data_IF_211195520244
#
_entry.id   IF_211195520244
#
_cell.length_a   1.000
_cell.length_b   1.000
_cell.length_c   1.000
_cell.angle_alpha   90.00
_cell.angle_beta   90.00
_cell.angle_gamma   90.00
#
_symmetry.space_group_name_H-M   'P 1'
#
loop_
_entity.id
_entity.type
_entity.pdbx_description
1 polymer ?
#
# COMPACT_ATOMS: atom_id res chain seq x y z
N UNK A 1 17.85 2.92 0.88
CA UNK A 1 17.12 2.21 2.39
C UNK A 1 16.50 2.89 3.09
N UNK A 2 15.47 2.24 3.44
CA UNK A 2 14.08 3.14 4.33
C UNK A 2 14.76 3.32 5.81
N UNK A 3 14.13 4.36 6.30
CA UNK A 3 14.68 4.75 7.49
C UNK A 3 13.80 3.72 9.03
N UNK A 4 15.30 3.50 9.48
CA UNK A 4 14.36 2.51 10.47
C UNK A 4 13.58 3.11 11.11
N UNK A 5 12.86 2.15 12.22
CA UNK A 5 11.82 2.47 13.46
C UNK A 5 11.13 3.06 12.47
N UNK A 6 10.31 3.18 11.82
CA UNK A 6 9.46 3.91 10.59
C UNK A 6 8.38 2.87 10.58
N UNK A 7 7.39 3.71 10.82
CA UNK A 7 5.92 3.31 10.28
C UNK A 7 5.48 3.54 8.77
N UNK A 8 5.55 2.76 7.68
CA UNK A 8 5.78 2.92 6.34
C UNK A 8 4.33 2.59 5.84
N UNK A 9 3.61 3.38 4.87
CA UNK A 9 2.78 3.77 3.56
C UNK A 9 3.03 2.81 2.33
N UNK A 10 2.54 1.83 1.74
CA UNK A 10 2.91 1.56 0.63
C UNK A 10 1.79 2.49 -0.29
N UNK A 11 1.78 2.45 -1.17
CA UNK A 11 0.40 3.31 -2.46
C UNK A 11 1.52 2.66 -3.20
N UNK A 12 -0.10 2.42 -4.38
CA UNK A 12 0.08 2.07 -5.83
C UNK A 12 -0.14 3.36 -6.64
N UNK A 13 0.50 3.80 -7.26
CA UNK A 13 0.16 5.03 -7.69
C UNK A 13 0.36 4.66 -9.36
N UNK A 14 -1.10 5.54 -9.94
CA UNK A 14 -1.29 4.49 -11.56
C UNK A 14 -2.24 5.43 -12.03
N UNK A 15 -2.96 5.35 -13.32
CA UNK A 15 -3.86 6.11 -14.29
C UNK A 15 -4.49 5.19 -14.81
N UNK A 16 -5.62 5.57 -15.29
CA UNK A 16 -6.88 4.77 -15.65
C UNK A 16 -7.17 4.97 -17.41
N UNK A 17 -6.56 4.14 -18.58
CA UNK A 17 -7.00 4.68 -19.76
C UNK A 17 -8.43 4.75 -19.79
N UNK A 18 -8.56 5.29 -21.29
CA UNK A 18 -9.93 5.63 -21.51
C UNK A 18 -10.72 4.56 -22.03
N UNK A 19 -10.10 3.62 -21.85
CA UNK A 19 -11.11 2.29 -22.01
C UNK A 19 -10.34 0.67 -21.38
N UNK A 20 -10.10 2.03 -19.96
CA UNK A 20 -9.74 0.30 -18.63
C UNK A 20 -11.15 -0.51 -18.34
N UNK A 21 -10.81 -1.51 -18.83
CA UNK A 21 -11.96 -2.47 -18.71
C UNK A 21 -11.75 -3.30 -16.70
N UNK A 22 -12.62 -3.19 -15.97
CA UNK A 22 -13.07 -3.13 -14.76
C UNK A 22 -11.99 -3.97 -13.87
N UNK A 23 -11.16 -2.77 -13.36
CA UNK A 23 -10.22 -3.17 -12.60
C UNK A 23 -10.83 -2.67 -10.96
N UNK A 24 -12.09 -3.23 -10.88
CA UNK A 24 -13.16 -2.80 -9.62
C UNK A 24 -12.27 -3.15 -8.20
N UNK A 25 -11.38 -4.75 -8.31
CA UNK A 25 -11.01 -5.07 -7.04
C UNK A 25 -9.77 -5.88 -7.53
N UNK A 26 -8.83 -5.64 -6.22
CA UNK A 26 -7.79 -6.14 -6.49
C UNK A 26 -7.35 -7.02 -4.75
N UNK A 27 -6.58 -7.96 -5.08
CA UNK A 27 -5.32 -8.13 -3.39
C UNK A 27 -4.25 -7.71 -3.33
N UNK A 28 -3.94 -7.10 -2.27
CA UNK A 28 -2.45 -6.83 -2.08
C UNK A 28 -2.01 -7.38 -0.67
N UNK A 29 -0.78 -7.71 -0.67
CA UNK A 29 0.44 -7.85 0.04
C UNK A 29 1.36 -7.07 1.05
N UNK A 30 1.68 -6.76 1.90
CA UNK A 30 2.51 -6.06 2.32
C UNK A 30 3.42 -6.85 3.31
N UNK A 31 4.77 -7.25 3.34
CA UNK A 31 5.52 -7.75 4.33
C UNK A 31 6.75 -7.84 4.27
N UNK A 32 7.39 -7.93 5.40
CA UNK A 32 8.69 -8.89 5.47
C UNK A 32 9.06 -9.86 4.73
N UNK A 33 10.23 -9.98 4.07
CA UNK A 33 10.58 -11.55 3.73
C UNK A 33 11.51 -11.95 4.51
N UNK A 34 11.16 -12.58 4.86
CA UNK A 34 12.28 -13.68 5.79
C UNK A 34 12.98 -14.79 4.56
N UNK A 35 14.29 -14.70 4.97
CA UNK A 35 14.97 -16.20 4.01
C UNK A 35 15.00 -17.39 3.99
N UNK A 36 14.12 -18.03 5.38
CA UNK A 36 13.49 -19.03 5.83
C UNK A 36 12.15 -19.18 6.15
N UNK A 37 11.46 -19.52 5.23
CA UNK A 37 10.46 -20.57 5.52
C UNK A 37 9.21 -20.33 4.56
N UNK A 38 9.32 -20.91 3.66
CA UNK A 38 8.24 -20.64 2.60
C UNK A 38 7.09 -21.25 2.92
N UNK A 39 5.99 -21.06 3.78
CA UNK A 39 4.73 -21.23 3.60
C UNK A 39 4.09 -19.90 4.16
N UNK A 40 3.64 -19.03 2.90
CA UNK A 40 2.65 -18.25 3.24
C UNK A 40 1.45 -17.89 1.82
N UNK A 41 0.56 -18.08 2.75
CA UNK A 41 -0.48 -18.93 1.77
C UNK A 41 -1.31 -17.03 1.33
N UNK A 42 -2.06 -16.77 0.36
CA UNK A 42 -2.84 -15.84 -0.42
C UNK A 42 -4.06 -15.46 0.61
N UNK A 43 -3.69 -16.26 1.86
CA UNK A 43 -5.05 -15.84 2.93
C UNK A 43 -4.51 -14.47 3.84
N UNK A 44 -3.78 -13.88 3.74
CA UNK A 44 -3.16 -12.67 4.41
C UNK A 44 -3.46 -11.34 3.31
N UNK A 45 -4.12 -11.76 2.27
CA UNK A 45 -3.98 -10.37 0.85
C UNK A 45 -5.46 -10.00 1.38
N UNK A 46 -4.79 -8.33 1.62
CA UNK A 46 -5.82 -7.47 1.63
C UNK A 46 -6.52 -6.90 0.15
N UNK A 47 -8.21 -7.27 0.25
CA UNK A 47 -9.07 -6.79 -0.88
C UNK A 47 -9.57 -5.62 -0.87
N UNK A 48 -9.10 -4.53 -1.95
CA UNK A 48 -8.78 -3.07 -2.17
C UNK A 48 -9.89 -3.14 -3.27
N UNK A 49 -10.46 -2.14 -3.11
CA UNK A 49 -11.40 -1.15 -4.43
C UNK A 49 -10.72 -0.43 -5.22
N UNK A 50 -9.62 -0.68 -6.31
CA UNK A 50 -9.17 0.00 -6.65
C UNK A 50 -9.90 1.07 -7.25
N UNK A 51 -10.66 1.13 -7.65
CA UNK A 51 -10.82 2.42 -8.58
C UNK A 51 -12.14 3.52 -7.43
N UNK A 52 -12.73 3.06 -6.31
CA UNK A 52 -13.28 3.24 -5.55
C UNK A 52 -12.71 3.97 -4.47
N UNK A 53 -11.31 3.43 -3.84
CA UNK A 53 -10.73 3.98 -2.91
C UNK A 53 -9.67 4.72 -3.20
N UNK A 54 -9.16 4.65 -4.79
CA UNK A 54 -8.27 5.33 -5.13
C UNK A 54 -8.42 6.95 -5.10
N UNK A 55 -7.13 8.01 -5.19
CA UNK A 55 -7.60 9.23 -4.53
C UNK A 55 -6.66 10.11 -5.95
N UNK A 56 -7.46 11.19 -6.73
CA UNK A 56 -6.50 12.06 -7.22
C UNK A 56 -5.43 12.66 -7.34
N UNK A 57 -4.22 12.76 -7.26
CA UNK A 57 -3.35 13.71 -6.67
C UNK A 57 -2.94 14.92 -7.35
N UNK A 58 -2.32 15.90 -7.02
CA UNK A 58 -2.05 17.36 -7.46
C UNK A 58 -1.50 17.12 -8.84
N UNK A 59 -0.67 15.91 -9.31
CA UNK A 59 -0.09 15.88 -10.66
C UNK A 59 -0.45 15.26 -11.57
N UNK A 60 -2.07 14.75 -10.88
CA UNK A 60 -2.73 13.85 -12.53
C UNK A 60 -2.58 12.18 -12.25
N UNK A 61 -2.18 11.98 -11.38
CA UNK A 61 -1.88 10.52 -11.59
C UNK A 61 -3.09 10.07 -9.89
N UNK A 62 -3.31 8.81 -9.67
CA UNK A 62 -4.52 8.34 -9.24
C UNK A 62 -3.43 7.47 -8.40
N UNK A 63 -3.74 7.74 -6.84
CA UNK A 63 -3.06 6.56 -5.77
C UNK A 63 -4.10 5.98 -4.82
N UNK A 64 -3.65 4.89 -4.65
CA UNK A 64 -4.37 3.98 -3.67
C UNK A 64 -3.45 3.14 -2.21
N UNK A 65 -3.96 3.19 -1.16
CA UNK A 65 -3.39 2.58 0.07
C UNK A 65 -3.13 0.96 -0.17
N UNK A 66 -1.97 0.37 -0.45
CA UNK A 66 -1.74 -1.53 -0.47
C UNK A 66 -1.44 -1.57 1.13
N UNK A 67 -1.58 -1.30 1.95
CA UNK A 67 -1.10 -1.58 3.21
C UNK A 67 0.14 -0.56 3.73
N UNK A 68 0.63 -1.10 5.17
CA UNK A 68 1.31 -0.77 6.32
C UNK A 68 2.22 -1.87 6.00
N UNK A 69 3.72 -0.91 6.80
CA UNK A 69 4.66 -2.06 7.53
C UNK A 69 5.42 -1.23 8.49
N UNK A 70 5.99 -1.79 9.99
CA UNK A 70 7.06 -1.03 10.23
C UNK A 70 8.29 -1.72 10.19
N UNK A 71 9.17 -0.68 9.70
CA UNK A 71 10.77 -1.08 10.05
C UNK A 71 11.51 -1.42 11.45
N UNK A 72 10.44 -1.27 12.35
CA UNK A 72 11.60 -1.85 13.59
C UNK A 72 11.36 -3.78 13.60
N UNK A 73 10.79 -4.15 13.24
CA UNK A 73 10.33 -5.40 13.06
C UNK A 73 11.65 -6.24 12.44
N UNK A 74 12.87 -6.28 13.25
CA UNK A 74 13.87 -7.59 13.22
C UNK A 74 13.94 -8.44 11.84
N UNK A 75 13.86 -7.53 10.67
CA UNK A 75 13.93 -7.68 9.65
C UNK A 75 15.07 -6.27 8.88
N UNK A 76 16.36 -7.25 8.43
CA UNK A 76 16.80 -6.56 7.74
C UNK A 76 16.66 -6.86 6.09
N UNK A 77 15.61 -8.09 5.62
CA UNK A 77 14.95 -8.54 5.53
C UNK A 77 14.73 -7.38 3.92
N UNK A 78 14.34 -7.71 2.36
CA UNK A 78 13.53 -7.29 1.61
C UNK A 78 11.95 -6.83 2.16
N UNK A 79 11.29 -5.54 1.64
CA UNK A 79 9.75 -5.29 1.90
C UNK A 79 9.12 -6.09 0.44
N UNK A 80 8.59 -6.96 0.49
CA UNK A 80 7.18 -7.24 -0.60
C UNK A 80 6.41 -6.22 -0.83
N UNK A 81 6.17 -6.14 -1.60
CA UNK A 81 4.94 -5.32 -2.03
C UNK A 81 4.24 -5.96 -3.24
N UNK A 82 3.05 -6.94 -3.12
CA UNK A 82 2.43 -7.14 -4.28
C UNK A 82 0.85 -6.81 -4.38
N UNK A 83 0.45 -6.42 -5.88
CA UNK A 83 -1.10 -6.15 -6.19
C UNK A 83 -1.13 -7.42 -7.24
N UNK A 84 -2.70 -7.91 -7.08
CA UNK A 84 -2.18 -9.42 -7.65
C UNK A 84 -4.40 -8.86 -7.90
N UNK A 85 -4.93 -9.54 -9.09
CA UNK A 85 -6.04 -9.71 -9.33
C UNK A 85 -6.98 -10.91 -8.88
N UNK A 86 -7.78 -10.48 -7.94
CA UNK A 86 -8.71 -11.12 -8.03
C UNK A 86 -9.15 -11.84 -8.82
N UNK A 87 -8.81 -13.24 -8.71
CA UNK A 87 -9.76 -14.75 -9.58
C UNK A 87 -10.89 -13.87 -10.19
N UNK A 88 -11.26 -13.50 -11.02
CA UNK A 88 -12.66 -12.65 -12.28
C UNK A 88 -12.36 -12.94 -13.63
N UNK A 89 -13.33 -13.94 -14.48
CA UNK A 89 -13.68 -13.78 -15.45
C UNK A 89 -13.68 -12.92 -16.55
N UNK A 90 -13.19 -11.72 -16.36
CA UNK A 90 -13.25 -10.22 -16.79
C UNK A 90 -11.68 -10.18 -17.43
N UNK A 91 -11.68 -9.52 -18.98
CA UNK A 91 -10.57 -8.86 -19.74
C UNK A 91 -10.24 -7.39 -18.50
N UNK A 92 -8.85 -7.64 -18.00
CA UNK A 92 -8.13 -6.06 -17.37
C UNK A 92 -7.88 -5.50 -18.04
N UNK A 93 -7.95 -4.43 -18.39
CA UNK A 93 -6.71 -3.66 -19.23
C UNK A 93 -6.75 -2.08 -18.84
N UNK A 94 -6.09 -1.51 -19.40
CA UNK A 94 -5.92 0.05 -19.31
C UNK A 94 -5.56 0.64 -18.28
N UNK A 95 -4.64 -0.65 -16.92
CA UNK A 95 -3.59 -0.01 -16.09
C UNK A 95 -2.69 0.89 -16.52
N UNK A 96 -2.83 1.87 -16.12
CA UNK A 96 -0.74 2.25 -16.58
C UNK A 96 -0.11 2.31 -14.77
N UNK A 97 0.81 2.06 -14.79
CA UNK A 97 1.37 1.82 -13.35
C UNK A 97 2.20 2.45 -13.58
N UNK A 98 2.56 3.89 -12.53
CA UNK A 98 4.08 4.56 -12.34
C UNK A 98 4.86 3.60 -11.35
N UNK A 99 4.56 3.23 -10.02
CA UNK A 99 5.41 2.38 -9.54
C UNK A 99 4.26 2.47 -8.27
N UNK A 100 5.23 1.84 -7.25
CA UNK A 100 4.98 1.64 -5.72
C UNK A 100 5.32 2.63 -4.74
N UNK A 101 5.03 3.46 -4.11
CA UNK A 101 5.72 4.51 -2.93
C UNK A 101 5.35 4.16 -1.96
N UNK A 102 6.81 4.03 -0.90
CA UNK A 102 6.62 4.00 0.37
C UNK A 102 6.64 5.28 1.14
N UNK A 103 5.91 5.70 1.75
CA UNK A 103 6.02 6.99 2.72
C UNK A 103 5.81 6.77 3.98
N UNK A 104 6.79 7.40 4.67
CA UNK A 104 6.72 7.44 5.88
C UNK A 104 5.12 8.19 7.09
N UNK A 105 4.43 7.02 7.71
CA UNK A 105 3.48 7.66 8.68
C UNK A 105 3.35 8.69 9.20
N UNK A 106 3.42 9.91 9.09
CA UNK A 106 3.78 11.54 9.99
C UNK A 106 2.53 10.75 11.26
N UNK A 107 3.26 10.58 12.06
CA UNK A 107 2.39 10.58 13.52
C UNK A 107 1.90 12.06 14.22
N UNK A 108 1.29 12.71 13.85
CA UNK A 108 0.48 13.69 14.55
C UNK A 108 0.76 13.62 16.47
N UNK A 109 2.06 14.32 16.77
CA UNK A 109 1.72 14.29 18.36
C UNK A 109 0.94 15.52 18.63
N UNK A 110 -0.15 14.70 19.29
CA UNK A 110 -1.04 15.28 20.16
C UNK A 110 -0.19 15.93 21.13
N UNK A 111 -0.01 17.51 20.93
CA UNK A 111 0.25 18.61 22.32
C UNK A 111 -0.25 18.49 23.22
N UNK A 112 -0.36 17.37 24.31
CA UNK A 112 -0.92 17.10 25.45
C UNK A 112 -0.79 19.31 26.33
N UNK A 113 -1.90 19.91 26.08
CA UNK A 113 -1.55 20.95 26.64
C UNK A 113 -2.04 20.45 28.24
N UNK A 114 -0.77 20.84 29.29
CA UNK A 114 -0.95 20.80 30.58
C UNK A 114 -1.56 21.59 31.27
N UNK A 115 -2.67 22.25 31.14
CA UNK A 115 -3.54 23.24 32.00
C UNK A 115 -2.73 23.16 33.60
N UNK A 116 -1.81 23.79 33.78
CA UNK A 116 -0.96 23.93 35.02
C UNK A 116 -1.88 25.26 35.73
N UNK A 117 -3.16 24.60 36.82
CA UNK A 117 -3.29 25.71 37.38
C UNK A 117 -2.87 26.23 38.64
N UNK A 118 -2.42 27.58 38.97
CA UNK A 118 -2.29 27.91 39.96
C UNK A 118 -3.05 28.24 40.49
#
# INVERSE_FOLDING_TARGET
MLSPKTDYVAYLVFQLGRRSCELEYANSIIRFVKYESDTETEEQANTLKLVTSAKLRGDGWMEVELGHFNSKEGSDGPVEARLFEMKRSSIKSGLIVEGIEFRPKIIKCRESKVDLKF
#
